data_IF_147654643971
#
_entry.id   IF_147654643971
#
_cell.length_a   1.000
_cell.length_b   1.000
_cell.length_c   1.000
_cell.angle_alpha   90.00
_cell.angle_beta   90.00
_cell.angle_gamma   90.00
#
_symmetry.space_group_name_H-M   'P 1'
#
loop_
_entity.id
_entity.type
_entity.pdbx_description
1 polymer ?
#
# COMPACT_ATOMS: atom_id res chain seq x y z
N UNK A 1 -24.08 10.94 39.75
CA UNK A 1 -24.11 9.55 40.20
C UNK A 1 -23.23 9.19 39.46
N UNK A 2 -22.55 8.67 40.34
CA UNK A 2 -20.99 7.64 40.26
C UNK A 2 -21.44 6.66 40.12
N UNK A 3 -20.05 5.67 39.49
CA UNK A 3 -19.61 4.54 39.92
C UNK A 3 -18.06 4.72 39.44
N UNK A 4 -17.40 4.28 41.59
CA UNK A 4 -16.00 4.61 41.11
C UNK A 4 -15.31 2.71 40.43
N UNK A 5 -14.36 2.62 39.87
CA UNK A 5 -13.08 1.74 40.54
C UNK A 5 -11.80 1.43 39.48
N UNK A 6 -10.77 1.73 40.35
CA UNK A 6 -9.68 1.08 41.51
C UNK A 6 -8.82 0.78 40.97
N UNK A 7 -7.68 1.03 41.33
CA UNK A 7 -6.71 0.24 41.13
C UNK A 7 -5.41 -0.70 41.39
N UNK A 8 -4.35 -0.99 41.05
CA UNK A 8 -2.97 -1.49 41.61
C UNK A 8 -2.55 -2.89 42.43
N UNK A 9 -2.15 -3.24 41.67
CA UNK A 9 -1.51 -5.02 42.38
C UNK A 9 0.12 -4.97 41.74
N UNK A 10 0.81 -5.12 42.17
CA UNK A 10 2.24 -5.21 41.76
C UNK A 10 2.55 -6.65 42.72
N UNK A 11 2.95 -7.52 42.54
CA UNK A 11 3.87 -8.54 43.63
C UNK A 11 4.84 -9.06 42.33
N UNK A 12 6.10 -9.66 43.02
CA UNK A 12 7.58 -10.06 42.70
C UNK A 12 7.89 -11.11 43.32
N UNK A 13 8.71 -12.03 42.70
CA UNK A 13 9.12 -12.79 43.17
C UNK A 13 9.04 -14.65 43.66
N UNK A 14 9.48 -15.43 43.81
CA UNK A 14 11.29 -16.05 43.26
C UNK A 14 11.48 -17.04 42.64
N UNK A 15 12.76 -17.28 42.44
CA UNK A 15 13.57 -18.66 42.15
C UNK A 15 13.51 -20.16 42.95
N UNK A 16 13.52 -21.12 41.98
CA UNK A 16 13.98 -22.37 42.57
C UNK A 16 14.73 -22.90 42.09
N UNK A 17 15.60 -23.16 42.16
CA UNK A 17 16.85 -24.67 41.45
C UNK A 17 16.90 -25.61 42.22
N UNK A 18 16.93 -26.72 41.84
CA UNK A 18 17.44 -27.94 42.20
C UNK A 18 18.05 -29.24 41.16
N UNK A 19 19.18 -30.17 41.71
CA UNK A 19 20.00 -29.94 41.32
C UNK A 19 19.92 -31.46 41.14
N UNK A 20 20.92 -32.14 40.03
CA UNK A 20 21.08 -33.96 40.46
C UNK A 20 20.76 -34.80 39.68
N UNK A 21 21.23 -36.10 39.11
CA UNK A 21 22.64 -36.38 39.13
C UNK A 21 22.79 -37.62 38.30
N UNK A 22 23.97 -37.84 37.84
CA UNK A 22 24.96 -38.60 37.13
C UNK A 22 24.26 -40.45 37.51
N UNK A 23 24.66 -41.37 36.14
CA UNK A 23 25.13 -41.95 36.05
C UNK A 23 25.66 -43.05 34.94
N UNK A 24 27.00 -43.09 34.57
CA UNK A 24 27.57 -44.34 33.43
C UNK A 24 27.27 -45.52 33.88
N UNK A 25 27.63 -46.00 32.24
CA UNK A 25 27.78 -47.74 32.84
C UNK A 25 27.74 -48.33 30.99
N UNK A 26 29.30 -49.02 30.86
CA UNK A 26 28.98 -49.72 29.64
C UNK A 26 29.34 -51.00 29.69
N UNK A 27 29.73 -51.90 28.43
CA UNK A 27 30.19 -52.64 28.13
C UNK A 27 29.89 -54.07 27.68
N UNK A 28 29.87 -54.68 27.09
CA UNK A 28 30.28 -56.30 26.55
C UNK A 28 29.51 -57.07 26.26
N UNK A 29 29.98 -57.88 25.01
CA UNK A 29 28.97 -58.86 24.49
C UNK A 29 29.39 -59.31 22.69
N UNK A 30 30.43 -60.16 22.87
CA UNK A 30 31.01 -60.46 21.70
C UNK A 30 30.23 -61.86 20.80
N UNK A 31 30.71 -62.03 19.10
CA UNK A 31 30.55 -62.76 18.39
C UNK A 31 29.87 -63.41 18.03
N UNK A 32 29.49 -63.52 16.57
CA UNK A 32 29.65 -64.47 15.72
C UNK A 32 28.63 -66.09 14.90
N UNK A 33 28.53 -66.06 13.76
CA UNK A 33 27.98 -66.70 12.95
C UNK A 33 27.24 -67.21 12.75
N UNK A 34 27.12 -67.09 10.83
CA UNK A 34 26.71 -68.47 10.07
C UNK A 34 25.21 -68.63 9.90
N UNK A 35 24.91 -68.99 8.11
CA UNK A 35 23.95 -69.52 7.81
C UNK A 35 22.72 -68.71 7.06
N UNK A 36 22.96 -69.12 6.16
CA UNK A 36 21.92 -69.44 4.73
C UNK A 36 20.77 -69.15 4.37
N UNK A 37 19.82 -68.30 3.39
CA UNK A 37 18.95 -68.47 2.74
C UNK A 37 17.86 -69.55 3.31
N UNK A 38 16.35 -68.70 3.13
CA UNK A 38 14.80 -69.20 2.66
C UNK A 38 14.15 -67.82 2.01
N UNK A 39 13.53 -68.40 1.24
CA UNK A 39 12.88 -67.05 0.79
C UNK A 39 11.38 -67.23 0.97
N UNK A 40 10.62 -66.09 1.08
CA UNK A 40 9.13 -65.85 1.00
C UNK A 40 8.66 -65.44 2.42
N UNK A 41 7.95 -64.19 2.61
CA UNK A 41 6.90 -63.46 3.22
C UNK A 41 6.73 -62.37 2.96
N UNK A 42 5.90 -62.00 2.35
CA UNK A 42 5.20 -60.67 1.77
C UNK A 42 4.90 -59.76 3.43
N UNK A 43 5.31 -58.98 3.55
CA UNK A 43 4.42 -57.43 4.87
C UNK A 43 4.24 -56.74 3.71
N UNK A 44 2.75 -56.40 4.42
CA UNK A 44 2.06 -55.28 3.96
C UNK A 44 2.35 -53.93 3.52
N UNK A 45 2.59 -53.36 2.48
CA UNK A 45 2.83 -52.15 1.93
C UNK A 45 2.25 -50.96 3.05
N UNK A 46 2.81 -49.96 3.23
CA UNK A 46 2.44 -49.27 4.56
C UNK A 46 2.14 -48.11 2.90
N UNK A 47 1.29 -48.30 3.07
CA UNK A 47 0.44 -46.94 2.44
C UNK A 47 0.52 -45.60 2.79
N UNK A 48 1.69 -44.73 2.99
CA UNK A 48 1.43 -43.51 3.44
C UNK A 48 0.09 -42.57 2.08
N UNK A 49 -0.82 -42.71 2.96
CA UNK A 49 -1.03 -41.64 2.42
C UNK A 49 -1.29 -40.02 2.62
N UNK A 50 -0.30 -39.16 1.68
CA UNK A 50 -0.08 -38.04 2.35
C UNK A 50 -1.77 -36.91 2.33
N UNK A 51 -2.00 -36.98 3.61
CA UNK A 51 -3.20 -35.89 4.01
C UNK A 51 -2.45 -34.62 3.51
N UNK A 52 -2.70 -33.46 2.38
CA UNK A 52 -2.22 -32.33 3.13
C UNK A 52 -2.45 -31.62 4.61
N UNK A 53 -1.99 -31.53 5.27
CA UNK A 53 -2.72 -31.24 6.49
C UNK A 53 -2.87 -29.89 6.78
N UNK A 54 -4.46 -29.55 6.16
CA UNK A 54 -4.78 -28.08 6.52
C UNK A 54 -4.48 -27.64 7.66
N UNK A 55 -4.15 -25.92 7.25
CA UNK A 55 -3.16 -25.31 8.23
C UNK A 55 -4.07 -25.14 9.59
N UNK A 56 -3.61 -25.80 10.57
CA UNK A 56 -3.90 -25.51 12.42
C UNK A 56 -3.90 -24.17 12.59
N UNK A 57 -4.71 -23.60 11.63
CA UNK A 57 -4.54 -21.76 12.29
C UNK A 57 -5.56 -20.91 11.60
N UNK A 58 -5.66 -19.97 12.57
CA UNK A 58 -7.25 -18.92 11.69
C UNK A 58 -6.61 -18.77 10.38
N UNK A 59 -7.24 -18.31 9.32
CA UNK A 59 -7.35 -17.86 7.70
C UNK A 59 -6.32 -16.16 7.59
N UNK A 60 -5.97 -16.50 7.19
CA UNK A 60 -5.19 -14.69 6.28
C UNK A 60 -5.86 -14.67 5.42
N UNK A 61 -6.44 -13.38 5.16
CA UNK A 61 -7.24 -12.76 3.98
C UNK A 61 -6.66 -11.69 3.57
N UNK A 62 -7.11 -11.53 2.05
CA UNK A 62 -6.68 -10.20 1.45
C UNK A 62 -8.10 -8.93 1.98
N UNK A 63 -7.69 -8.47 2.67
CA UNK A 63 -8.66 -7.07 2.87
C UNK A 63 -9.38 -6.62 1.69
N UNK A 64 -7.88 -5.79 0.55
CA UNK A 64 -8.27 -5.26 -0.26
C UNK A 64 -7.28 -5.61 -1.65
N UNK A 65 -7.54 -5.51 -2.72
CA UNK A 65 -6.81 -5.28 -3.63
C UNK A 65 -6.95 -4.29 -4.60
N UNK A 66 -6.13 -3.03 -5.09
CA UNK A 66 -6.33 -2.04 -5.95
C UNK A 66 -5.37 -2.31 -6.91
N UNK A 67 -5.75 -1.58 -7.95
CA UNK A 67 -7.07 -1.26 -8.79
C UNK A 67 -7.84 -2.35 -8.52
N UNK A 68 -9.65 -2.18 -8.52
CA UNK A 68 -10.35 -3.26 -8.75
C UNK A 68 -10.59 -3.79 -10.13
N UNK A 69 -11.27 -4.55 -10.46
CA UNK A 69 -11.27 -5.79 -11.46
C UNK A 69 -12.05 -4.64 -12.72
N UNK A 70 -11.65 -4.91 -14.04
CA UNK A 70 -12.04 -4.12 -15.05
C UNK A 70 -11.73 -2.71 -15.01
N UNK A 71 -10.60 -1.52 -14.15
CA UNK A 71 -10.80 -0.95 -13.88
C UNK A 71 -9.73 0.11 -14.75
N UNK A 72 -10.36 0.95 -15.28
CA UNK A 72 -8.91 2.09 -16.11
C UNK A 72 -8.33 2.78 -15.10
N UNK A 73 -7.03 3.08 -15.24
CA UNK A 73 -6.22 3.71 -14.33
C UNK A 73 -5.02 4.67 -15.12
N UNK A 74 -4.02 5.40 -14.14
CA UNK A 74 -3.74 6.20 -14.59
C UNK A 74 -2.02 5.72 -14.41
N UNK A 75 -0.93 5.95 -15.36
CA UNK A 75 0.18 5.11 -15.85
C UNK A 75 1.06 5.37 -14.01
N UNK A 76 1.09 5.82 -13.15
CA UNK A 76 1.36 5.83 -11.45
C UNK A 76 1.04 5.21 -10.72
N UNK A 77 -0.31 4.52 -11.20
CA UNK A 77 -1.04 3.36 -10.05
C UNK A 77 -0.35 2.15 -9.71
N UNK A 78 0.43 2.01 -8.51
CA UNK A 78 0.51 0.81 -7.98
C UNK A 78 -0.80 -0.34 -7.78
N UNK A 79 0.06 -1.37 -7.62
CA UNK A 79 -0.70 -2.57 -7.47
C UNK A 79 -0.80 -2.77 -5.77
N UNK A 80 -1.77 -2.08 -4.93
CA UNK A 80 -2.10 -2.33 -3.64
C UNK A 80 -2.52 -3.46 -3.09
N UNK A 81 -1.56 -4.38 -1.94
CA UNK A 81 -2.53 -5.52 -1.82
C UNK A 81 -2.45 -5.58 -0.25
N UNK A 82 -3.93 -5.15 0.29
CA UNK A 82 -3.63 -5.01 1.85
C UNK A 82 -4.32 -6.06 2.55
N UNK A 83 -3.62 -6.55 3.56
CA UNK A 83 -3.74 -8.23 4.48
C UNK A 83 -4.72 -7.90 5.48
N UNK A 84 -5.43 -8.63 5.78
CA UNK A 84 -6.25 -8.16 7.40
C UNK A 84 -5.88 -8.37 8.76
N UNK A 85 -4.09 -8.78 8.44
CA UNK A 85 -3.45 -9.81 9.43
C UNK A 85 -2.25 -8.90 8.99
N UNK A 86 -1.07 -8.70 10.07
CA UNK A 86 0.33 -8.74 9.86
C UNK A 86 0.93 -10.12 9.19
N UNK A 87 1.83 -9.67 7.75
CA UNK A 87 2.22 -10.53 7.32
C UNK A 87 4.27 -10.30 8.27
N UNK A 88 4.70 -11.24 9.06
CA UNK A 88 5.89 -11.28 9.52
C UNK A 88 7.18 -10.67 8.16
N UNK A 89 8.37 -10.23 8.36
CA UNK A 89 9.28 -10.27 7.64
C UNK A 89 9.94 -11.67 6.84
N UNK A 90 10.22 -12.22 7.70
CA UNK A 90 10.79 -13.48 7.62
C UNK A 90 9.60 -14.18 6.52
N UNK A 91 8.72 -13.93 5.99
CA UNK A 91 7.75 -14.51 5.45
C UNK A 91 7.20 -14.08 4.02
N UNK A 92 7.24 -12.77 3.83
CA UNK A 92 7.01 -11.37 2.71
C UNK A 92 7.11 -12.18 1.27
N UNK A 93 8.92 -12.19 1.03
CA UNK A 93 9.06 -13.15 0.11
C UNK A 93 8.99 -14.21 -0.14
N UNK A 94 7.86 -15.05 0.34
CA UNK A 94 7.27 -16.35 0.43
C UNK A 94 6.48 -15.43 -0.06
N UNK A 95 4.76 -14.87 0.55
CA UNK A 95 4.13 -14.14 0.20
C UNK A 95 4.31 -13.74 -1.54
N UNK A 96 5.21 -12.64 -1.76
CA UNK A 96 5.56 -11.82 -2.85
C UNK A 96 5.55 -12.96 -3.87
N UNK A 97 6.20 -14.30 -3.92
CA UNK A 97 6.16 -15.13 -5.04
C UNK A 97 4.84 -15.88 -5.05
N UNK A 98 4.15 -15.21 -4.32
CA UNK A 98 2.48 -15.85 -4.63
C UNK A 98 1.36 -14.81 -5.10
N UNK A 99 2.06 -13.62 -5.52
CA UNK A 99 1.50 -12.38 -5.84
C UNK A 99 2.35 -11.96 -7.44
N UNK A 100 1.51 -13.09 -8.44
CA UNK A 100 2.09 -12.81 -9.61
C UNK A 100 1.51 -11.85 -10.41
N UNK A 101 2.03 -10.80 -11.00
CA UNK A 101 1.78 -10.30 -11.49
C UNK A 101 1.98 -10.37 -13.43
N UNK A 102 1.02 -10.16 -14.19
CA UNK A 102 1.15 -10.19 -15.57
C UNK A 102 0.96 -9.28 -16.48
N UNK A 103 1.40 -9.15 -17.35
CA UNK A 103 1.04 -7.58 -18.45
C UNK A 103 1.20 -8.09 -19.84
N UNK A 104 0.15 -7.72 -20.77
CA UNK A 104 0.34 -7.34 -22.12
C UNK A 104 1.92 -7.24 -22.47
N UNK A 105 3.22 -6.72 -22.17
CA UNK A 105 3.89 -6.52 -22.40
C UNK A 105 4.71 -6.11 -21.21
N UNK A 106 5.93 -7.20 -21.26
CA UNK A 106 6.96 -7.36 -20.05
C UNK A 106 7.79 -5.75 -19.58
N UNK A 107 7.11 -6.09 -17.80
CA UNK A 107 7.78 -4.73 -17.40
C UNK A 107 8.61 -5.24 -15.93
N UNK A 108 9.74 -5.08 -16.11
CA UNK A 108 10.92 -4.61 -14.36
C UNK A 108 10.07 -4.19 -13.60
N UNK A 109 9.80 -4.48 -12.32
CA UNK A 109 9.29 -3.82 -11.19
C UNK A 109 9.33 -4.93 -10.08
N UNK A 110 8.45 -4.68 -9.18
CA UNK A 110 9.01 -4.82 -7.23
C UNK A 110 7.87 -4.85 -6.24
N UNK A 111 7.58 -5.51 -5.80
CA UNK A 111 6.73 -5.24 -4.23
C UNK A 111 7.72 -4.35 -3.19
N UNK A 112 6.63 -3.96 -2.18
CA UNK A 112 7.42 -3.10 -1.22
C UNK A 112 6.45 -3.31 0.07
N UNK A 113 6.64 -3.57 0.80
CA UNK A 113 6.43 -3.68 2.21
C UNK A 113 5.79 -2.30 2.75
N UNK A 114 4.48 -1.28 3.06
CA UNK A 114 4.26 -0.45 4.25
C UNK A 114 3.81 -1.19 5.70
N UNK A 115 4.66 -1.36 5.99
CA UNK A 115 4.19 -1.60 7.75
C UNK A 115 4.10 -3.01 7.71
N UNK A 116 3.57 -3.91 8.31
CA UNK A 116 3.22 -5.31 8.11
C UNK A 116 1.97 -6.12 7.52
N UNK A 117 1.03 -5.19 6.29
CA UNK A 117 -0.25 -5.40 6.55
C UNK A 117 -0.07 -5.29 5.05
N UNK A 118 0.47 -3.58 3.97
CA UNK A 118 0.34 -3.65 2.94
C UNK A 118 1.71 -3.76 2.03
N UNK A 119 1.29 -4.62 0.70
CA UNK A 119 2.14 -4.86 -0.05
C UNK A 119 2.17 -3.90 -1.23
N UNK A 120 2.43 -2.87 -1.72
CA UNK A 120 2.46 -2.34 -3.27
C UNK A 120 3.34 -2.84 -4.50
N UNK A 121 2.74 -3.25 -5.40
CA UNK A 121 3.88 -3.26 -6.97
C UNK A 121 3.99 -2.45 -7.75
N UNK A 122 5.07 -2.35 -8.13
CA UNK A 122 4.94 -0.54 -8.95
C UNK A 122 6.32 -1.35 -10.29
N UNK A 123 5.92 -0.62 -11.77
CA UNK A 123 7.08 -0.61 -12.49
C UNK A 123 8.23 0.21 -12.06
N UNK A 124 9.40 0.39 -12.52
CA UNK A 124 10.64 1.06 -12.23
C UNK A 124 10.26 2.59 -12.51
N UNK A 125 9.79 3.01 -13.61
CA UNK A 125 9.23 3.80 -14.44
C UNK A 125 7.86 3.74 -14.57
N UNK A 126 6.47 4.97 -14.70
CA UNK A 126 5.94 4.84 -15.12
C UNK A 126 5.36 3.23 -16.01
N UNK A 127 4.00 3.18 -15.79
CA UNK A 127 3.48 2.25 -16.26
C UNK A 127 3.59 2.45 -17.73
N UNK A 128 3.65 1.56 -19.27
CA UNK A 128 3.46 1.99 -20.55
C UNK A 128 1.63 2.32 -20.81
N UNK A 129 1.57 3.27 -21.38
CA UNK A 129 0.08 3.29 -21.48
C UNK A 129 -0.81 2.21 -22.57
N UNK A 130 -2.11 1.94 -22.16
CA UNK A 130 -2.77 0.83 -23.24
C UNK A 130 -2.13 -0.51 -22.10
N UNK A 131 -1.32 -0.63 -21.14
CA UNK A 131 -0.74 -1.94 -20.56
C UNK A 131 -2.01 -2.46 -19.78
N UNK A 132 -2.36 -4.08 -20.33
CA UNK A 132 -3.35 -4.79 -19.93
C UNK A 132 -2.46 -5.39 -18.27
N UNK A 133 -3.39 -5.57 -17.37
CA UNK A 133 -2.50 -5.95 -15.73
C UNK A 133 -3.11 -7.06 -15.44
N UNK A 134 -2.55 -8.08 -15.25
CA UNK A 134 -3.34 -8.94 -13.99
C UNK A 134 -2.52 -9.20 -13.02
N UNK A 135 -3.34 -10.07 -12.04
CA UNK A 135 -2.24 -9.99 -10.78
C UNK A 135 -3.22 -11.39 -10.27
N UNK A 136 -2.54 -12.39 -10.15
CA UNK A 136 -3.27 -13.33 -9.60
C UNK A 136 -2.37 -13.72 -8.13
N UNK A 137 -2.93 -13.38 -7.10
CA UNK A 137 -2.35 -13.50 -5.86
C UNK A 137 -2.98 -14.57 -5.08
N UNK A 138 -2.75 -16.08 -5.52
CA UNK A 138 -2.76 -17.40 -4.97
C UNK A 138 -2.35 -17.65 -3.51
N UNK A 139 -3.18 -17.12 -2.40
CA UNK A 139 -2.65 -17.21 -0.94
C UNK A 139 -3.18 -18.85 -0.68
N UNK A 140 -3.54 -19.89 -1.20
CA UNK A 140 -4.08 -21.23 -0.86
C UNK A 140 -2.76 -21.65 -0.03
N UNK A 141 -2.63 -21.86 1.13
CA UNK A 141 -1.37 -22.64 2.33
C UNK A 141 -0.15 -21.77 2.21
N UNK A 142 -0.49 -20.37 2.04
CA UNK A 142 0.57 -19.76 1.69
C UNK A 142 0.95 -18.92 3.31
N UNK A 143 1.51 -19.41 4.70
CA UNK A 143 1.97 -18.69 5.61
C UNK A 143 2.33 -17.28 5.74
N UNK A 144 1.85 -16.36 6.76
CA UNK A 144 2.09 -15.53 6.63
C UNK A 144 3.00 -15.35 7.97
N UNK A 145 3.80 -15.94 8.62
CA UNK A 145 5.08 -16.18 9.29
C UNK A 145 4.27 -16.26 10.84
N UNK A 146 3.43 -16.19 11.15
CA UNK A 146 2.62 -15.87 12.71
C UNK A 146 1.22 -16.94 12.80
N UNK A 147 1.74 -18.14 12.40
CA UNK A 147 0.68 -18.83 12.37
C UNK A 147 -0.67 -18.83 11.55
N UNK A 148 -0.85 -17.75 10.20
CA UNK A 148 -2.16 -18.02 9.86
C UNK A 148 -1.50 -18.39 8.17
N UNK A 149 -2.56 -18.67 7.96
CA UNK A 149 -2.40 -19.24 6.36
C UNK A 149 -3.82 -18.68 5.32
N UNK A 150 -3.06 -18.69 4.16
CA UNK A 150 -3.61 -18.04 3.29
C UNK A 150 -4.99 -19.03 3.00
N UNK A 151 -5.87 -18.98 2.42
CA UNK A 151 -7.42 -19.78 2.02
C UNK A 151 -7.98 -20.02 0.71
N UNK A 152 -7.58 -18.71 0.08
CA UNK A 152 -8.40 -17.63 -0.92
C UNK A 152 -7.13 -18.10 -2.10
N UNK A 153 -7.37 -18.18 -3.55
CA UNK A 153 -6.68 -17.35 -4.60
C UNK A 153 -7.55 -15.99 -4.74
N UNK A 154 -7.06 -15.13 -5.19
CA UNK A 154 -7.99 -13.75 -6.28
C UNK A 154 -6.81 -13.67 -7.28
N UNK A 155 -8.12 -12.88 -8.34
CA UNK A 155 -7.51 -12.40 -9.38
C UNK A 155 -8.29 -10.95 -9.69
N UNK A 156 -7.07 -10.26 -9.54
CA UNK A 156 -7.36 -8.85 -10.35
C UNK A 156 -7.02 -8.51 -11.37
N UNK A 157 -7.54 -7.75 -13.00
CA UNK A 157 -7.52 -7.33 -14.02
C UNK A 157 -7.88 -5.71 -14.38
N UNK A 158 -6.81 -5.30 -14.75
CA UNK A 158 -7.43 -3.46 -14.84
C UNK A 158 -6.34 -3.30 -16.49
N UNK A 159 -6.42 -1.87 -16.87
CA UNK A 159 -5.56 -1.67 -17.65
C UNK A 159 -5.55 0.45 -17.54
N UNK A 160 -4.17 0.27 -17.73
CA UNK A 160 -3.62 1.41 -17.99
C UNK A 160 -4.20 2.55 -19.27
N UNK A 161 -4.51 3.44 -18.90
CA UNK A 161 -5.51 4.09 -19.64
C UNK A 161 -4.38 5.46 -20.38
N UNK A 162 -4.54 6.33 -20.98
CA UNK A 162 -3.74 7.65 -21.71
C UNK A 162 -2.69 7.76 -20.26
N UNK A 163 -1.67 8.78 -20.76
CA UNK A 163 -0.87 8.96 -19.76
C UNK A 163 -0.97 10.41 -19.64
N UNK A 164 -2.00 10.76 -18.64
CA UNK A 164 -2.29 12.15 -18.41
C UNK A 164 -1.86 12.52 -16.76
N UNK A 165 -0.75 13.91 -16.67
CA UNK A 165 0.12 14.51 -15.95
C UNK A 165 -0.01 15.92 -15.33
N UNK A 166 -0.15 15.88 -14.13
CA UNK A 166 -0.60 17.11 -13.59
C UNK A 166 0.47 17.91 -13.04
N UNK A 167 1.41 19.02 -13.31
CA UNK A 167 2.29 19.35 -12.83
C UNK A 167 2.24 20.42 -11.86
N UNK A 168 2.54 20.61 -10.76
CA UNK A 168 2.01 21.80 -9.86
C UNK A 168 3.17 22.74 -9.55
N UNK A 169 3.66 23.93 -9.63
CA UNK A 169 4.51 24.81 -9.44
C UNK A 169 3.31 26.21 -8.38
N UNK A 170 4.14 25.68 -6.93
CA UNK A 170 3.71 26.17 -5.88
C UNK A 170 3.98 27.70 -5.71
N UNK A 171 5.55 27.69 -6.44
CA UNK A 171 5.66 29.26 -6.29
C UNK A 171 5.45 29.73 -7.54
N UNK A 172 5.17 29.23 -8.30
CA UNK A 172 4.91 29.75 -9.79
C UNK A 172 3.20 29.22 -10.48
N UNK A 173 2.42 29.88 -8.87
CA UNK A 173 0.68 29.54 -9.08
C UNK A 173 -0.03 28.95 -10.01
N UNK A 174 0.60 27.82 -10.98
CA UNK A 174 0.44 27.41 -11.95
C UNK A 174 0.26 25.51 -11.53
N UNK A 175 -0.50 25.33 -12.27
CA UNK A 175 -0.76 23.42 -13.02
C UNK A 175 -0.80 23.07 -14.56
N UNK A 176 0.37 22.61 -14.87
CA UNK A 176 0.77 22.41 -16.21
C UNK A 176 0.06 20.69 -16.43
N UNK A 177 -1.04 20.36 -16.89
CA UNK A 177 -1.89 19.16 -17.37
C UNK A 177 -1.28 19.07 -18.98
N UNK A 178 -0.54 17.93 -18.97
CA UNK A 178 -0.12 17.40 -20.30
C UNK A 178 -1.13 16.03 -20.27
N UNK A 179 -1.03 15.67 -21.87
CA UNK A 179 -1.88 14.19 -22.15
C UNK A 179 -0.95 13.22 -23.17
N UNK A 180 -0.37 12.72 -23.24
CA UNK A 180 0.46 11.76 -23.70
C UNK A 180 1.55 12.27 -24.52
N UNK A 181 2.18 13.14 -23.61
CA UNK A 181 3.64 14.10 -23.89
C UNK A 181 2.66 15.70 -24.18
N UNK A 182 1.53 15.60 -24.39
CA UNK A 182 1.20 16.92 -24.93
C UNK A 182 0.58 17.87 -23.93
N UNK A 183 0.76 19.13 -24.02
CA UNK A 183 0.19 20.38 -22.92
C UNK A 183 -1.21 20.58 -23.34
N UNK A 184 -2.38 19.86 -22.83
CA UNK A 184 -3.53 20.22 -22.76
C UNK A 184 -4.27 21.61 -22.11
N UNK A 185 -3.31 21.82 -20.69
CA UNK A 185 -4.16 23.05 -20.08
C UNK A 185 -3.11 23.76 -18.75
N UNK A 186 -2.62 24.82 -18.69
CA UNK A 186 -2.56 25.35 -17.75
C UNK A 186 -3.38 26.33 -16.65
N UNK A 187 -3.40 25.78 -15.35
CA UNK A 187 -4.80 26.32 -14.82
C UNK A 187 -3.65 27.07 -13.52
N UNK A 188 -4.66 28.15 -13.23
CA UNK A 188 -4.07 29.04 -11.92
C UNK A 188 -4.66 27.99 -10.81
N UNK A 189 -3.66 28.37 -9.99
CA UNK A 189 -4.12 27.74 -8.70
C UNK A 189 -3.77 28.40 -7.11
N UNK A 190 -3.74 28.21 -6.17
CA UNK A 190 -3.05 28.46 -4.26
C UNK A 190 -3.20 27.12 -4.23
N UNK A 191 -1.98 26.98 -3.47
CA UNK A 191 -1.32 25.61 -3.04
C UNK A 191 -1.50 26.42 -1.28
N UNK A 192 -1.34 25.25 0.06
CA UNK A 192 -1.28 25.42 0.96
C UNK A 192 -0.59 26.84 1.30
N UNK A 193 -0.54 27.64 2.40
CA UNK A 193 -0.21 28.17 2.84
C UNK A 193 1.35 28.07 3.80
N UNK A 194 2.06 29.01 4.23
CA UNK A 194 3.12 28.96 4.84
C UNK A 194 2.88 27.99 6.32
N UNK A 195 2.11 28.37 7.09
CA UNK A 195 1.40 27.72 8.05
C UNK A 195 0.91 26.04 7.50
N UNK A 196 0.36 25.82 6.73
CA UNK A 196 -0.15 24.69 6.12
C UNK A 196 0.31 24.25 4.88
N UNK A 197 1.62 23.90 4.46
CA UNK A 197 2.37 23.97 2.99
C UNK A 197 1.70 22.32 3.00
N UNK A 198 1.61 22.64 1.29
CA UNK A 198 1.05 21.74 0.48
C UNK A 198 2.35 20.71 0.33
N UNK A 199 2.35 19.01 0.35
CA UNK A 199 2.93 18.36 0.31
C UNK A 199 3.66 18.61 -1.54
N UNK A 200 5.18 18.06 -1.25
CA UNK A 200 5.57 18.04 -2.63
C UNK A 200 5.95 16.50 -3.02
N UNK A 201 6.67 16.67 -4.09
CA UNK A 201 6.33 14.98 -4.60
C UNK A 201 5.12 14.62 -5.85
N UNK A 202 5.34 13.68 -6.16
CA UNK A 202 4.54 12.42 -7.26
C UNK A 202 3.43 11.97 -6.24
N UNK A 203 2.20 12.43 -6.06
CA UNK A 203 1.24 11.33 -5.67
C UNK A 203 0.50 10.79 -6.85
N UNK A 204 -0.04 9.62 -7.00
CA UNK A 204 -1.20 9.34 -7.87
C UNK A 204 -2.25 9.27 -7.52
N UNK A 205 -3.55 10.07 -8.15
CA UNK A 205 -4.67 10.36 -8.06
C UNK A 205 -4.78 8.85 -6.78
N UNK A 206 -5.65 9.66 -5.89
CA UNK A 206 -6.05 8.06 -5.41
C UNK A 206 -8.07 7.43 -5.71
N UNK A 207 -8.23 9.04 -5.37
CA UNK A 207 -9.93 9.01 -5.87
C UNK A 207 -10.21 10.04 -6.02
N UNK A 208 -11.76 10.47 -6.64
CA UNK A 208 -12.27 11.54 -7.02
C UNK A 208 -13.82 11.17 -6.64
N UNK A 209 -14.91 12.48 -5.95
CA UNK A 209 -15.92 12.43 -5.93
C UNK A 209 -16.16 14.10 -6.38
N UNK A 210 -17.68 13.99 -6.59
CA UNK A 210 -18.34 15.22 -7.33
C UNK A 210 -18.42 16.16 -5.98
N UNK A 211 -18.28 15.81 -4.81
CA UNK A 211 -18.80 16.26 -3.33
C UNK A 211 -18.05 15.75 -2.29
N UNK A 212 -17.11 16.25 -1.65
CA UNK A 212 -16.28 16.30 -0.53
C UNK A 212 -16.64 16.85 0.86
N UNK A 213 -17.82 16.73 2.17
CA UNK A 213 -17.65 17.13 3.26
C UNK A 213 -15.97 17.34 3.96
N UNK A 214 -15.50 18.12 3.95
CA UNK A 214 -13.95 18.36 4.30
C UNK A 214 -14.43 19.58 5.76
N UNK A 215 -13.85 18.47 6.77
CA UNK A 215 -13.57 19.43 8.14
C UNK A 215 -12.02 19.44 8.53
N UNK A 216 -11.63 20.17 9.29
CA UNK A 216 -10.36 20.68 9.85
C UNK A 216 -10.31 18.98 11.00
N UNK A 217 -11.25 18.87 11.75
CA UNK A 217 -10.62 18.03 12.61
C UNK A 217 -10.58 16.61 11.84
N UNK A 218 -10.95 15.77 10.87
CA UNK A 218 -10.89 15.06 10.21
C UNK A 218 -9.59 14.57 9.56
N UNK A 219 -8.38 16.14 9.82
CA UNK A 219 -7.33 15.93 9.54
C UNK A 219 -6.20 16.90 10.04
N UNK A 220 -6.70 16.97 11.61
CA UNK A 220 -5.86 17.18 12.63
C UNK A 220 -5.44 18.34 12.72
N UNK A 221 -6.59 19.38 12.05
CA UNK A 221 -6.11 20.84 11.93
C UNK A 221 -6.53 21.99 13.20
N UNK A 222 -8.00 21.53 13.23
CA UNK A 222 -8.56 22.32 14.74
C UNK A 222 -10.07 20.82 14.43
N UNK A 223 -10.50 21.02 15.72
CA UNK A 223 -11.84 20.29 16.46
C UNK A 223 -12.53 21.73 16.82
N UNK A 224 -11.65 22.70 17.26
CA UNK A 224 -12.37 24.05 17.69
C UNK A 224 -13.23 24.59 16.86
N UNK A 225 -14.11 25.00 16.83
CA UNK A 225 -15.17 26.30 16.24
C UNK A 225 -14.78 27.26 16.48
N UNK A 226 -14.51 28.04 18.10
CA UNK A 226 -13.51 29.48 18.02
C UNK A 226 -12.20 29.59 17.28
N UNK A 227 -11.36 28.48 16.31
CA UNK A 227 -10.74 28.47 16.03
C UNK A 227 -10.25 29.09 14.93
N UNK A 228 -9.12 30.14 14.40
CA UNK A 228 -9.10 30.74 13.07
C UNK A 228 -9.03 29.52 11.47
N UNK A 229 -8.47 28.54 12.32
CA UNK A 229 -8.07 27.49 10.98
C UNK A 229 -9.29 26.25 10.97
N UNK A 230 -10.83 26.49 11.85
CA UNK A 230 -11.54 25.58 11.95
C UNK A 230 -12.62 25.82 10.09
N UNK A 231 -12.81 24.58 9.84
CA UNK A 231 -13.87 24.42 9.19
C UNK A 231 -14.60 22.98 8.96
N UNK A 232 -15.70 23.37 8.41
CA UNK A 232 -16.63 22.35 8.22
C UNK A 232 -17.43 22.72 6.78
N UNK A 233 -17.19 22.06 5.60
CA UNK A 233 -17.72 22.46 4.61
C UNK A 233 -18.01 21.59 3.42
N UNK A 234 -19.04 21.47 2.51
CA UNK A 234 -18.72 20.76 1.51
C UNK A 234 -18.72 21.73 0.14
N UNK A 235 -17.54 21.03 -0.35
CA UNK A 235 -16.75 21.62 -1.99
C UNK A 235 -16.73 20.28 -3.05
N UNK A 236 -16.90 21.00 -3.85
CA UNK A 236 -17.18 19.89 -5.40
C UNK A 236 -15.87 20.17 -6.01
N UNK A 237 -16.05 18.92 -6.73
CA UNK A 237 -14.92 18.65 -7.72
C UNK A 237 -13.70 18.07 -7.57
N UNK A 238 -13.67 17.29 -6.21
CA UNK A 238 -12.71 17.19 -5.46
C UNK A 238 -11.53 15.49 -6.42
N UNK A 239 -10.40 15.77 -6.19
CA UNK A 239 -9.30 15.06 -6.80
C UNK A 239 -8.76 14.44 -5.88
N UNK A 240 -8.59 13.50 -4.64
CA UNK A 240 -7.71 12.80 -3.72
C UNK A 240 -6.40 12.35 -4.09
N UNK A 241 -5.39 13.14 -3.47
CA UNK A 241 -3.90 12.49 -3.68
C UNK A 241 -3.38 12.22 -1.97
N UNK A 242 -3.83 12.20 -0.99
CA UNK A 242 -3.09 12.17 0.29
C UNK A 242 -4.36 11.37 1.27
N UNK A 243 -3.65 10.04 1.77
CA UNK A 243 -4.61 9.63 2.96
C UNK A 243 -4.74 11.03 4.14
N UNK A 244 -3.21 11.71 4.41
CA UNK A 244 -2.92 12.70 5.36
C UNK A 244 -4.49 14.14 5.04
N UNK A 245 -5.29 14.19 3.66
CA UNK A 245 -6.24 14.84 3.06
C UNK A 245 -6.13 16.07 2.25
N UNK A 246 -4.76 15.79 1.08
CA UNK A 246 -4.49 16.58 0.53
C UNK A 246 -5.81 16.53 -0.62
N UNK A 247 -5.87 17.49 -1.21
CA UNK A 247 -7.14 17.62 -2.64
C UNK A 247 -6.09 18.63 -3.50
N UNK A 248 -7.09 18.51 -4.89
CA UNK A 248 -7.25 19.35 -5.57
C UNK A 248 -8.41 19.95 -6.00
N UNK A 249 -8.79 21.15 -5.69
CA UNK A 249 -10.80 21.21 -5.40
C UNK A 249 -11.11 22.75 -5.91
N UNK A 250 -12.74 22.91 -6.26
CA UNK A 250 -12.57 24.21 -5.95
C UNK A 250 -12.83 24.93 -4.65
N UNK A 251 -12.47 25.87 -3.83
CA UNK A 251 -12.91 26.13 -2.83
C UNK A 251 -13.75 27.65 -2.80
N UNK A 252 -14.67 28.01 -2.08
CA UNK A 252 -15.49 29.17 -1.50
C UNK A 252 -14.72 29.71 -1.62
N UNK A 253 -13.60 29.64 0.10
CA UNK A 253 -13.00 30.85 0.48
C UNK A 253 -11.99 30.83 -0.84
N UNK A 254 -11.42 30.22 -1.76
CA UNK A 254 -10.53 30.82 -3.01
C UNK A 254 -11.56 30.63 -4.51
N UNK A 255 -12.30 31.76 -4.56
CA UNK A 255 -12.58 31.32 -6.04
C UNK A 255 -11.98 31.69 -7.15
N UNK A 256 -10.95 33.20 -6.98
CA UNK A 256 -10.48 33.34 -7.89
C UNK A 256 -9.21 32.71 -8.09
N UNK A 257 -8.74 31.46 -7.71
CA UNK A 257 -7.18 31.13 -7.47
C UNK A 257 -5.89 31.58 -8.38
N UNK A 258 -4.39 32.44 -7.95
CA UNK A 258 -4.09 33.07 -8.79
C UNK A 258 -3.47 34.41 -8.03
N UNK A 259 -2.32 34.86 -9.19
CA UNK A 259 -1.63 36.57 -8.58
C UNK A 259 -1.54 36.52 -7.31
N UNK A 260 -1.12 35.60 -6.57
CA UNK A 260 -0.56 36.49 -5.16
C UNK A 260 -1.56 36.58 -4.26
N UNK A 261 -2.80 36.11 -4.02
CA UNK A 261 -4.07 36.30 -3.06
C UNK A 261 -3.06 35.68 -1.74
N UNK A 262 -3.05 36.48 -0.70
CA UNK A 262 -2.08 35.78 0.55
C UNK A 262 -2.80 34.57 1.29
N UNK A 263 -4.27 34.11 0.65
CA UNK A 263 -4.53 33.23 1.51
C UNK A 263 -4.37 31.89 0.28
N UNK A 264 -3.08 31.32 1.16
CA UNK A 264 -2.84 29.96 1.02
C UNK A 264 -4.05 28.97 1.66
N UNK A 265 -4.13 27.82 1.14
CA UNK A 265 -5.09 26.77 2.03
C UNK A 265 -4.64 25.99 2.85
N UNK A 266 -5.23 25.09 3.42
CA UNK A 266 -4.59 24.53 4.31
C UNK A 266 -3.83 23.07 4.32
N UNK A 267 -3.50 23.06 2.64
CA UNK A 267 -2.63 22.27 1.92
C UNK A 267 -3.12 21.43 0.80
N UNK A 268 -4.67 21.51 0.36
CA UNK A 268 -5.06 21.45 -0.31
C UNK A 268 -4.48 22.75 -1.81
N UNK A 269 -4.56 22.37 -3.12
CA UNK A 269 -4.38 23.05 -4.41
C UNK A 269 -5.67 23.18 -4.97
N UNK A 270 -5.79 24.48 -4.68
CA UNK A 270 -7.63 25.17 -5.00
C UNK A 270 -7.13 25.76 -6.44
N UNK A 271 -8.38 25.99 -6.96
CA UNK A 271 -9.00 25.70 -8.74
C UNK A 271 -9.89 26.57 -8.16
N UNK A 272 -10.27 27.48 -9.96
CA UNK A 272 -11.47 27.95 -10.49
C UNK A 272 -12.09 27.26 -10.41
N UNK A 273 -14.10 27.12 -9.85
CA UNK A 273 -14.95 26.34 -10.55
C UNK A 273 -14.96 26.17 -11.95
N UNK A 274 -15.09 26.61 -12.43
CA UNK A 274 -14.38 26.46 -13.94
C UNK A 274 -13.22 25.02 -14.34
N UNK A 275 -12.52 25.47 -14.23
CA UNK A 275 -10.91 24.84 -13.95
C UNK A 275 -10.96 23.54 -13.01
N UNK A 276 -11.38 23.23 -11.71
CA UNK A 276 -11.70 21.99 -10.94
C UNK A 276 -12.67 20.80 -11.79
N UNK A 277 -13.71 21.33 -12.33
CA UNK A 277 -14.58 20.91 -13.26
C UNK A 277 -14.16 20.23 -14.01
N UNK A 278 -12.93 21.07 -14.59
CA UNK A 278 -12.55 20.39 -15.98
C UNK A 278 -11.51 19.70 -15.83
N UNK A 279 -10.49 19.37 -14.43
CA UNK A 279 -9.88 18.76 -14.15
C UNK A 279 -10.46 17.63 -13.01
N UNK A 280 -11.00 17.80 -12.87
CA UNK A 280 -11.87 16.35 -12.34
C UNK A 280 -12.27 15.44 -13.65
N UNK A 281 -12.70 15.95 -14.75
CA UNK A 281 -13.01 15.28 -16.02
C UNK A 281 -11.58 14.98 -16.87
N UNK A 282 -10.72 15.08 -16.80
CA UNK A 282 -9.45 14.86 -17.26
C UNK A 282 -8.73 13.65 -16.60
N UNK A 283 -8.80 13.82 -15.06
CA UNK A 283 -8.20 12.87 -14.40
C UNK A 283 -8.79 11.31 -13.39
N UNK A 284 -8.39 10.50 -13.89
CA UNK A 284 -8.83 9.10 -13.06
C UNK A 284 -7.56 8.85 -11.99
N UNK A 285 -8.11 7.48 -11.39
CA UNK A 285 -7.03 7.01 -10.34
C UNK A 285 -5.92 6.58 -10.64
N UNK A 286 -4.94 6.79 -10.14
CA UNK A 286 -3.71 6.50 -10.74
C UNK A 286 -2.46 7.51 -11.78
N UNK A 287 -3.69 8.60 -12.13
CA UNK A 287 -2.89 9.42 -12.81
C UNK A 287 -1.96 10.44 -11.98
N UNK A 288 -0.38 10.38 -11.94
CA UNK A 288 0.23 11.25 -11.21
C UNK A 288 -0.26 13.01 -11.32
N UNK A 289 -0.17 13.29 -9.86
CA UNK A 289 0.32 14.62 -9.31
C UNK A 289 1.42 15.00 -9.12
N UNK A 290 2.32 16.11 -9.64
CA UNK A 290 3.19 16.45 -8.97
C UNK A 290 4.03 17.69 -8.94
N UNK A 291 3.94 17.31 -7.56
CA UNK A 291 3.76 18.80 -6.65
C UNK A 291 5.22 19.38 -6.55
N UNK A 292 5.87 20.67 -6.49
CA UNK A 292 7.25 21.04 -6.40
C UNK A 292 7.06 22.56 -5.71
N UNK A 293 8.19 23.10 -5.22
CA UNK A 293 7.96 24.48 -4.62
C UNK A 293 7.50 24.78 -3.42
N UNK A 294 6.80 23.44 -2.98
CA UNK A 294 6.39 23.87 -1.68
C UNK A 294 7.45 23.83 -0.49
N UNK A 295 7.81 24.45 0.75
CA UNK A 295 8.30 24.16 1.70
C UNK A 295 8.29 22.75 2.65
N UNK A 296 7.33 21.94 2.34
CA UNK A 296 7.12 21.14 2.89
C UNK A 296 7.97 19.97 2.26
N UNK A 297 8.41 18.84 3.07
CA UNK A 297 8.84 17.49 2.63
C UNK A 297 7.98 17.06 1.41
N UNK A 298 8.26 15.60 0.79
CA UNK A 298 7.60 14.85 -0.15
C UNK A 298 6.68 14.64 0.85
N UNK A 299 5.52 14.15 -0.02
CA UNK A 299 4.55 13.25 0.66
C UNK A 299 5.34 11.93 1.00
N UNK A 300 5.15 11.49 2.03
CA UNK A 300 5.64 10.13 2.69
C UNK A 300 4.77 8.67 1.66
N UNK A 301 5.67 8.15 0.85
CA UNK A 301 5.16 7.39 -0.44
C UNK A 301 4.05 5.70 0.48
N UNK A 302 3.79 5.73 1.13
CA UNK A 302 2.48 5.03 2.19
C UNK A 302 1.41 5.98 2.33
N UNK A 303 1.37 7.93 2.50
CA UNK A 303 0.77 8.60 2.60
C UNK A 303 -0.47 8.61 1.52
N UNK A 304 -1.08 7.61 0.73
CA UNK A 304 -1.99 7.61 0.00
C UNK A 304 -0.84 6.29 -1.09
N UNK A 305 -1.23 6.61 -2.62
CA UNK A 305 -0.24 6.54 -3.54
C UNK A 305 0.97 7.57 -4.09
N UNK A 306 1.64 7.33 -2.87
CA UNK A 306 3.18 8.22 -3.48
C UNK A 306 4.50 7.69 -3.49
N UNK A 307 4.30 5.93 -4.59
CA UNK A 307 5.17 5.42 -4.69
C UNK A 307 6.47 5.79 -5.06
N UNK A 308 6.48 6.91 -6.02
CA UNK A 308 7.33 7.63 -6.80
C UNK A 308 8.12 8.48 -6.24
N UNK A 309 7.48 8.76 -5.17
CA UNK A 309 8.62 9.54 -3.88
C UNK A 309 9.56 8.69 -3.61
N UNK A 310 9.94 7.63 -3.89
CA UNK A 310 11.09 7.12 -3.16
C UNK A 310 12.05 6.30 -4.28
N UNK A 311 13.26 6.73 -4.58
CA UNK A 311 13.84 6.04 -5.54
C UNK A 311 13.84 4.29 -5.60
N UNK A 312 14.36 4.57 -6.92
CA UNK A 312 14.34 2.55 -6.66
C UNK A 312 14.75 2.09 -6.09
N UNK A 313 16.06 2.11 -5.54
CA UNK A 313 16.62 1.41 -4.68
C UNK A 313 16.06 1.56 -3.10
N UNK A 314 15.52 2.70 -2.78
CA UNK A 314 14.37 2.85 -1.73
C UNK A 314 13.29 1.98 -1.71
N UNK A 315 12.71 1.92 -3.30
CA UNK A 315 11.86 0.81 -2.84
C UNK A 315 11.83 -0.79 -2.63
N UNK A 316 13.15 -0.95 -3.68
CA UNK A 316 13.48 -2.42 -3.04
C UNK A 316 14.09 -2.75 -1.56
N UNK A 317 14.51 -1.94 -1.34
CA UNK A 317 15.06 -1.97 0.16
C UNK A 317 14.16 -2.60 0.90
N UNK A 318 12.54 -2.39 0.45
CA UNK A 318 11.11 -2.69 1.55
C UNK A 318 10.68 -3.98 0.81
N UNK A 319 11.36 -4.64 -0.23
CA UNK A 319 11.13 -6.07 -1.15
C UNK A 319 11.39 -7.35 -0.42
N UNK A 320 10.62 -7.77 -0.04
CA UNK A 320 11.02 -9.43 0.08
C UNK A 320 12.07 -10.26 -1.28
N UNK A 321 11.43 -10.12 -2.36
CA UNK A 321 11.70 -10.87 -3.71
C UNK A 321 12.43 -10.35 -4.07
N UNK A 322 12.48 -8.67 -4.39
CA UNK A 322 13.36 -8.03 -5.08
C UNK A 322 12.79 -7.90 -6.51
N UNK A 323 13.67 -7.22 -7.62
CA UNK A 323 13.23 -6.80 -8.49
C UNK A 323 12.74 -8.20 -9.54
N UNK A 324 11.92 -8.20 -10.36
CA UNK A 324 11.56 -9.55 -11.15
C UNK A 324 11.16 -8.14 -12.30
N UNK A 325 10.92 -9.53 -13.71
CA UNK A 325 9.99 -9.01 -14.96
C UNK A 325 8.93 -9.97 -14.87
N UNK A 326 7.57 -8.76 -14.93
CA UNK A 326 6.41 -9.58 -15.37
C UNK A 326 5.98 -10.67 -16.42
N UNK A 327 4.99 -12.11 -15.87
CA UNK A 327 4.89 -12.31 -17.28
C UNK A 327 4.24 -11.87 -18.54
N UNK A 328 4.03 -12.27 -19.37
CA UNK A 328 3.15 -11.65 -20.27
C UNK A 328 1.99 -12.52 -20.06
N UNK A 329 0.74 -11.83 -20.55
CA UNK A 329 -0.81 -12.07 -20.46
C UNK A 329 -1.20 -13.05 -21.84
#
# INVERSE_FOLDING_TARGET
>A
MGRRKGGIGIALMTVAVLVGASACGGGGGDKKAGGDDEKAAGKPGVSASPTPAKPKGPPMLLETITPLNDAKVGVAMPISVVFTNPVAAKARASVEKHMKVSTSQPVAGAWHWFGDKRADWRPKTYWPAGTKVKIDADMKGVSNGNGRYGVHGYTHSFTVGDDVRADVSVTGHTMKVTKNGQAVRTLSINAGSAEFPTWNGTMAVIDKQEKVHMTSCSVGISCNKGSANYYDLTLPWDVHLTQSGTYVHYSTGDPNPGSGSARGSHGCVHLSLADAKWFYGQVKQGDPVTITGSPRAKAPADNGYAAFNLSWDQWLAGSGAGEGTTATL
#
